data_IF_799644115875
#
_entry.id   IF_799644115875
#
_cell.length_a   1.000
_cell.length_b   1.000
_cell.length_c   1.000
_cell.angle_alpha   90.00
_cell.angle_beta   90.00
_cell.angle_gamma   90.00
#
_symmetry.space_group_name_H-M   'P 1'
#
loop_
_entity.id
_entity.type
_entity.pdbx_description
1 polymer ?
#
# COMPACT_ATOMS: atom_id res chain seq x y z
N UNK A 1 -4.44 31.20 -4.14
CA UNK A 1 -5.57 31.55 -3.68
C UNK A 1 -6.89 30.83 -4.06
N UNK A 2 -7.38 30.11 -3.42
CA UNK A 2 -8.33 29.23 -3.24
C UNK A 2 -8.34 27.97 -3.64
N UNK A 3 -8.14 27.17 -2.94
CA UNK A 3 -8.29 25.43 -3.43
C UNK A 3 -9.42 25.05 -2.79
N UNK A 4 -10.73 24.96 -2.56
CA UNK A 4 -11.58 24.26 -1.96
C UNK A 4 -11.46 22.87 -1.75
N UNK A 5 -10.84 22.31 -0.05
CA UNK A 5 -11.21 21.24 -0.26
C UNK A 5 -13.06 20.33 0.42
N UNK A 6 -13.03 19.41 -0.21
CA UNK A 6 -14.32 19.33 -0.34
C UNK A 6 -14.29 18.35 1.33
N UNK A 7 -14.88 18.61 2.26
CA UNK A 7 -14.52 17.44 3.46
C UNK A 7 -16.06 16.84 3.64
N UNK A 8 -15.88 15.86 3.26
CA UNK A 8 -17.01 14.38 3.81
C UNK A 8 -16.90 14.42 5.45
N UNK A 9 -17.71 15.52 6.17
CA UNK A 9 -18.10 15.23 7.11
C UNK A 9 -19.75 15.53 6.64
N UNK A 10 -20.42 14.39 7.25
CA UNK A 10 -21.99 14.40 7.60
C UNK A 10 -22.69 13.28 7.50
N UNK A 11 -22.76 12.28 7.92
CA UNK A 11 -23.66 11.04 7.99
C UNK A 11 -23.99 10.75 9.84
N UNK A 12 -24.39 11.06 10.55
CA UNK A 12 -24.51 10.42 11.55
C UNK A 12 -26.00 11.74 12.45
N UNK A 13 -27.24 10.78 12.49
CA UNK A 13 -28.06 11.21 13.24
C UNK A 13 -29.46 12.01 12.60
N UNK A 14 -30.08 11.18 12.22
CA UNK A 14 -32.14 11.66 12.25
C UNK A 14 -32.99 10.34 11.72
N UNK A 15 -33.31 9.49 13.65
CA UNK A 15 -34.69 8.85 13.52
C UNK A 15 -35.55 9.17 13.14
N UNK A 16 -36.68 8.81 12.73
CA UNK A 16 -38.08 8.77 12.77
C UNK A 16 -38.74 10.08 12.23
N UNK A 17 -39.39 10.01 11.14
CA UNK A 17 -40.59 10.48 11.61
C UNK A 17 -41.84 9.53 9.70
N UNK A 18 -42.63 8.70 10.37
CA UNK A 18 -43.43 8.49 9.51
C UNK A 18 -44.84 9.22 9.05
N UNK A 19 -45.16 9.49 8.13
CA UNK A 19 -46.34 9.75 7.27
C UNK A 19 -46.58 9.00 6.26
N UNK A 20 -47.47 8.40 6.48
CA UNK A 20 -48.40 7.66 5.43
C UNK A 20 -49.04 9.04 4.78
N UNK A 21 -48.73 9.02 3.60
CA UNK A 21 -50.13 9.36 2.28
C UNK A 21 -50.04 8.40 1.35
N UNK A 22 -51.29 7.92 1.45
CA UNK A 22 -51.21 7.55 0.08
C UNK A 22 -51.88 8.24 -1.26
N UNK A 23 -51.26 7.86 -1.86
CA UNK A 23 -51.42 8.34 -3.76
C UNK A 23 -51.54 7.73 -4.71
N UNK A 24 -52.57 7.55 -5.17
CA UNK A 24 -53.18 6.71 -6.34
C UNK A 24 -52.09 5.68 -7.40
N UNK A 25 -52.06 4.97 -8.14
CA UNK A 25 -51.63 4.02 -9.31
C UNK A 25 -51.26 5.36 -10.40
N UNK A 26 -49.95 4.90 -10.58
CA UNK A 26 -49.42 4.66 -12.40
C UNK A 26 -48.83 3.65 -12.18
N UNK A 27 -49.80 2.35 -12.99
CA UNK A 27 -49.02 1.48 -13.05
C UNK A 27 -48.10 1.17 -14.38
N UNK A 28 -47.01 1.67 -13.87
CA UNK A 28 -46.33 1.34 -15.09
C UNK A 28 -45.96 0.05 -15.23
N UNK A 29 -45.92 -0.51 -16.24
CA UNK A 29 -45.66 -1.83 -16.34
C UNK A 29 -44.18 -2.20 -15.96
N UNK A 30 -43.67 -2.12 -14.57
CA UNK A 30 -42.23 -2.39 -14.37
C UNK A 30 -42.58 -4.41 -14.61
N UNK A 31 -41.68 -4.79 -15.15
CA UNK A 31 -41.38 -5.92 -15.41
C UNK A 31 -41.24 -6.60 -13.73
N UNK A 32 -41.78 -7.37 -13.14
CA UNK A 32 -41.69 -8.17 -11.70
C UNK A 32 -40.06 -8.15 -12.00
N UNK A 33 -39.38 -7.82 -10.88
CA UNK A 33 -37.73 -7.60 -10.65
C UNK A 33 -37.71 -8.86 -10.62
N UNK A 34 -36.95 -9.69 -11.27
CA UNK A 34 -36.17 -11.05 -11.32
C UNK A 34 -34.99 -11.28 -9.93
N UNK A 35 -35.25 -11.84 -8.87
CA UNK A 35 -35.14 -11.45 -7.78
C UNK A 35 -33.72 -12.58 -8.15
N UNK A 36 -33.60 -13.20 -8.76
CA UNK A 36 -32.68 -14.55 -9.13
C UNK A 36 -31.50 -13.54 -9.98
N UNK A 37 -31.92 -12.88 -10.75
CA UNK A 37 -30.28 -12.36 -11.26
C UNK A 37 -30.38 -10.53 -10.88
N UNK A 38 -30.76 -10.44 -10.14
CA UNK A 38 -30.67 -9.30 -8.92
C UNK A 38 -29.26 -9.53 -8.07
N UNK A 39 -29.73 -11.22 -7.41
CA UNK A 39 -28.84 -11.94 -6.57
C UNK A 39 -27.54 -12.11 -7.10
N UNK A 40 -27.99 -12.52 -8.20
CA UNK A 40 -26.55 -12.96 -9.40
C UNK A 40 -25.45 -11.87 -9.18
N UNK A 41 -26.19 -10.70 -10.22
CA UNK A 41 -25.46 -9.34 -9.83
C UNK A 41 -24.64 -9.11 -8.90
N UNK A 42 -25.20 -8.71 -7.96
CA UNK A 42 -24.69 -8.53 -6.78
C UNK A 42 -23.68 -9.02 -5.98
N UNK A 43 -24.32 -10.68 -5.84
CA UNK A 43 -23.15 -11.30 -5.14
C UNK A 43 -21.37 -11.81 -6.62
N UNK A 44 -21.78 -11.88 -7.74
CA UNK A 44 -21.00 -11.96 -8.16
C UNK A 44 -20.07 -10.47 -8.64
N UNK A 45 -20.85 -9.30 -8.94
CA UNK A 45 -20.57 -8.26 -8.66
C UNK A 45 -19.60 -7.57 -7.39
N UNK A 46 -19.69 -8.31 -6.50
CA UNK A 46 -18.91 -7.95 -4.97
C UNK A 46 -17.75 -8.81 -4.93
N UNK A 47 -18.14 -9.67 -5.54
CA UNK A 47 -16.68 -10.98 -5.64
C UNK A 47 -15.66 -10.17 -7.01
N UNK A 48 -16.29 -9.93 -7.67
CA UNK A 48 -15.28 -9.18 -8.77
C UNK A 48 -14.71 -7.88 -8.48
N UNK A 49 -15.98 -6.66 -7.69
CA UNK A 49 -15.27 -5.49 -7.03
C UNK A 49 -14.07 -5.35 -5.96
N UNK A 50 -13.95 -6.63 -5.18
CA UNK A 50 -12.51 -7.36 -4.30
C UNK A 50 -11.73 -7.76 -4.81
N UNK A 51 -11.66 -8.78 -6.12
CA UNK A 51 -10.79 -9.05 -6.74
C UNK A 51 -10.02 -7.98 -7.93
N UNK A 52 -10.94 -7.02 -8.21
CA UNK A 52 -10.22 -6.31 -9.16
C UNK A 52 -9.71 -4.82 -8.54
N UNK A 53 -10.35 -4.13 -7.51
CA UNK A 53 -9.77 -3.16 -6.81
C UNK A 53 -8.10 -3.02 -6.53
N UNK A 54 -7.87 -3.98 -6.26
CA UNK A 54 -6.30 -3.89 -6.32
C UNK A 54 -5.42 -3.23 -8.11
N UNK A 55 -6.21 -4.26 -8.22
CA UNK A 55 -5.55 -3.61 -9.95
C UNK A 55 -5.79 -2.89 -10.41
N UNK A 56 -7.37 -2.11 -10.16
CA UNK A 56 -7.53 -0.48 -10.66
C UNK A 56 -6.91 0.28 -9.83
N UNK A 57 -6.36 -0.04 -8.22
CA UNK A 57 -5.84 1.02 -7.67
C UNK A 57 -4.52 1.20 -7.90
N UNK A 58 -3.47 0.21 -8.46
CA UNK A 58 -2.40 0.12 -9.09
C UNK A 58 -2.25 0.90 -10.57
N UNK A 59 -3.37 0.47 -11.09
CA UNK A 59 -3.70 1.09 -12.76
C UNK A 59 -3.72 2.81 -12.27
N UNK A 60 -4.79 3.40 -11.77
CA UNK A 60 -4.79 4.95 -11.03
C UNK A 60 -3.21 5.48 -10.49
N UNK A 61 -2.56 4.59 -9.68
CA UNK A 61 -1.28 4.75 -8.99
C UNK A 61 -0.36 5.02 -10.13
N UNK A 62 -0.03 4.16 -11.36
CA UNK A 62 0.74 4.25 -11.94
C UNK A 62 0.06 5.49 -13.17
N UNK A 63 -0.74 5.73 -13.65
CA UNK A 63 -1.34 6.72 -14.35
C UNK A 63 -1.21 7.91 -13.67
N UNK A 64 -1.27 8.50 -12.22
CA UNK A 64 -1.04 9.51 -11.44
C UNK A 64 0.25 9.56 -11.36
N UNK A 65 1.13 8.74 -11.03
CA UNK A 65 2.99 9.18 -10.68
C UNK A 65 3.52 9.18 -12.22
N UNK A 66 3.09 8.86 -13.09
CA UNK A 66 3.83 8.79 -14.82
C UNK A 66 2.91 9.92 -15.54
N UNK A 67 2.28 10.98 -14.96
CA UNK A 67 1.44 11.74 -15.28
C UNK A 67 2.12 12.73 -16.34
N UNK A 68 3.29 13.44 -15.58
CA UNK A 68 5.01 14.25 -15.44
C UNK A 68 5.98 13.66 -16.50
N UNK A 69 6.27 14.62 -17.26
CA UNK A 69 7.32 14.43 -18.16
C UNK A 69 8.90 14.47 -17.13
N UNK A 70 8.85 15.21 -16.28
CA UNK A 70 10.07 15.78 -15.18
C UNK A 70 10.08 15.05 -14.13
N UNK A 71 11.11 14.38 -13.88
CA UNK A 71 10.86 13.38 -12.50
C UNK A 71 10.63 14.98 -11.38
N UNK A 72 9.84 14.32 -10.45
CA UNK A 72 9.42 15.17 -9.18
C UNK A 72 9.10 14.52 -7.95
N UNK A 73 10.04 14.16 -7.16
CA UNK A 73 9.76 13.31 -5.94
C UNK A 73 9.67 12.00 -6.44
N UNK A 74 8.75 11.64 -6.14
CA UNK A 74 7.94 10.04 -6.70
C UNK A 74 7.67 9.93 -8.12
N UNK A 75 7.12 11.46 -8.39
CA UNK A 75 6.25 10.77 -9.86
C UNK A 75 7.59 11.54 -10.91
N UNK A 76 7.00 11.03 -12.44
CA UNK A 76 8.10 10.89 -13.07
C UNK A 76 7.73 10.14 -14.23
N UNK A 77 8.52 10.33 -15.42
CA UNK A 77 8.36 9.17 -16.48
C UNK A 77 8.46 8.03 -16.56
N UNK A 78 8.02 7.14 -17.43
CA UNK A 78 8.19 5.61 -16.91
C UNK A 78 9.95 4.92 -17.56
N UNK A 79 10.33 4.00 -16.99
CA UNK A 79 11.82 3.56 -17.34
C UNK A 79 13.00 4.52 -16.97
N UNK A 80 12.58 5.15 -15.60
CA UNK A 80 13.73 5.98 -15.04
C UNK A 80 13.57 5.90 -13.57
N UNK A 81 13.81 6.39 -12.94
CA UNK A 81 13.84 6.44 -11.23
C UNK A 81 13.55 7.77 -10.95
N UNK A 82 12.36 7.75 -10.10
CA UNK A 82 11.88 9.33 -9.92
C UNK A 82 12.07 9.69 -7.92
N UNK A 83 13.42 9.65 -7.77
CA UNK A 83 13.95 9.90 -6.35
C UNK A 83 13.21 10.90 -5.44
N UNK A 84 12.79 10.75 -4.44
CA UNK A 84 12.49 11.58 -3.05
C UNK A 84 13.40 11.60 -2.29
N UNK A 85 13.78 13.29 -2.26
CA UNK A 85 15.11 13.29 -1.53
C UNK A 85 15.11 14.04 0.07
N UNK A 86 14.01 14.13 0.55
CA UNK A 86 13.43 14.68 1.53
C UNK A 86 12.69 13.48 2.50
N UNK A 87 12.96 13.37 3.83
CA UNK A 87 12.22 12.57 4.54
C UNK A 87 10.50 13.51 4.66
N UNK A 88 10.33 12.00 4.84
CA UNK A 88 8.92 11.94 5.12
C UNK A 88 8.72 13.19 6.22
N UNK A 89 7.25 13.81 5.92
CA UNK A 89 6.51 14.65 7.06
C UNK A 89 4.92 14.69 7.11
N UNK A 90 4.07 15.32 7.70
CA UNK A 90 2.94 15.32 7.79
C UNK A 90 2.70 15.89 6.31
N UNK A 91 2.85 16.79 5.62
CA UNK A 91 2.84 16.97 4.21
C UNK A 91 3.12 15.81 2.98
N UNK A 92 3.54 14.30 3.36
CA UNK A 92 3.87 13.62 2.71
C UNK A 92 2.59 12.58 2.33
N UNK A 93 1.88 12.82 1.55
CA UNK A 93 0.66 12.50 1.07
C UNK A 93 0.92 11.16 -0.29
N UNK A 94 1.76 11.05 -0.79
CA UNK A 94 1.81 10.36 -2.14
C UNK A 94 1.72 8.63 -1.73
N UNK A 95 2.15 8.33 -0.77
CA UNK A 95 1.93 6.76 -0.23
C UNK A 95 1.23 6.90 1.27
N UNK A 96 0.52 5.91 1.47
CA UNK A 96 -0.46 5.60 2.74
C UNK A 96 1.10 5.08 3.74
N UNK A 97 0.89 5.52 5.38
CA UNK A 97 1.40 5.15 6.06
C UNK A 97 3.53 5.25 5.35
N UNK A 98 3.99 6.51 5.11
CA UNK A 98 5.00 6.52 5.01
C UNK A 98 6.45 6.47 5.90
N UNK A 99 7.65 5.75 6.07
CA UNK A 99 8.64 5.92 7.06
C UNK A 99 8.83 7.31 7.11
N UNK A 100 9.70 7.64 7.82
CA UNK A 100 10.25 9.19 8.12
C UNK A 100 11.72 8.50 8.65
N UNK A 101 12.15 7.65 8.02
CA UNK A 101 13.72 7.45 8.34
C UNK A 101 14.37 6.51 6.95
N UNK A 102 13.39 6.72 5.90
CA UNK A 102 14.29 6.31 4.62
C UNK A 102 13.98 7.55 3.43
N UNK A 103 15.09 7.28 2.46
CA UNK A 103 14.68 8.05 1.13
C UNK A 103 13.99 7.12 0.19
N UNK A 104 12.85 7.46 -0.60
CA UNK A 104 12.35 6.42 -1.54
C UNK A 104 12.46 6.79 -3.08
N UNK A 105 13.13 5.51 -3.51
CA UNK A 105 13.33 5.38 -4.94
C UNK A 105 12.19 5.11 -5.62
N UNK A 106 11.14 5.60 -6.68
CA UNK A 106 10.22 5.23 -7.23
C UNK A 106 10.55 4.62 -8.61
N UNK A 107 10.17 3.92 -9.49
CA UNK A 107 10.38 3.75 -10.76
C UNK A 107 8.75 2.95 -11.69
N UNK A 108 8.34 3.54 -12.55
CA UNK A 108 7.46 2.75 -13.21
C UNK A 108 8.30 1.77 -14.41
N UNK A 109 8.47 0.55 -14.76
CA UNK A 109 8.77 -0.06 -15.80
C UNK A 109 7.67 -0.21 -16.91
N UNK A 110 7.72 0.34 -17.75
CA UNK A 110 7.60 0.02 -19.17
C UNK A 110 8.28 -1.08 -19.98
N UNK A 111 7.73 -2.90 -19.97
CA UNK A 111 8.83 -3.46 -20.51
C UNK A 111 7.74 -4.21 -21.77
N UNK A 112 7.11 -3.26 -22.70
CA UNK A 112 6.56 -3.81 -23.64
C UNK A 112 7.10 -3.95 -25.05
N UNK A 113 8.34 -2.92 -25.08
CA UNK A 113 9.15 -3.04 -26.15
C UNK A 113 10.61 -3.90 -25.81
N UNK A 114 10.83 -3.83 -24.78
CA UNK A 114 12.16 -4.46 -24.09
C UNK A 114 12.56 -4.16 -23.47
N UNK A 115 13.60 -5.06 -22.83
CA UNK A 115 14.01 -5.57 -21.26
C UNK A 115 14.49 -4.31 -20.57
N UNK A 116 14.39 -4.17 -19.27
CA UNK A 116 14.92 -2.54 -18.78
C UNK A 116 16.21 -3.38 -18.23
N UNK A 117 17.64 -2.67 -17.93
CA UNK A 117 18.37 -3.33 -17.25
C UNK A 117 18.59 -2.49 -16.02
N UNK A 118 18.09 -2.77 -14.90
CA UNK A 118 18.33 -2.31 -13.38
C UNK A 118 20.31 -2.39 -13.18
N UNK A 119 20.67 -1.09 -12.36
CA UNK A 119 22.14 -0.84 -12.05
C UNK A 119 21.62 -0.73 -10.82
N UNK A 120 22.18 -1.76 -9.64
CA UNK A 120 22.06 -1.77 -8.36
C UNK A 120 23.29 -1.63 -7.86
N UNK A 121 23.70 -0.51 -7.39
CA UNK A 121 25.41 -0.10 -7.12
C UNK A 121 25.58 -1.03 -5.77
N UNK A 122 26.79 -0.66 -4.84
CA UNK A 122 27.32 -1.05 -3.67
C UNK A 122 26.29 -0.18 -2.90
N UNK A 123 26.06 -0.24 -1.89
CA UNK A 123 25.50 0.46 -1.09
C UNK A 123 25.92 -0.05 0.88
N UNK A 124 26.85 0.47 1.05
CA UNK A 124 28.05 0.16 2.10
C UNK A 124 26.94 0.57 3.42
N UNK A 125 26.69 -0.55 4.43
CA UNK A 125 26.38 -0.34 5.74
C UNK A 125 25.04 0.46 6.09
N UNK A 126 23.94 0.83 5.10
CA UNK A 126 22.71 0.89 4.85
C UNK A 126 21.81 -0.37 4.30
N UNK A 127 20.98 -0.70 5.21
CA UNK A 127 19.11 -1.35 5.14
C UNK A 127 18.78 -0.66 3.31
N UNK A 128 18.22 -1.18 2.53
CA UNK A 128 17.72 -0.99 1.18
C UNK A 128 16.97 -2.07 1.08
N UNK A 129 16.09 -1.53 0.14
CA UNK A 129 15.34 -2.36 -0.60
C UNK A 129 14.64 -1.81 -1.58
N UNK A 130 14.76 -2.83 -3.16
CA UNK A 130 14.00 -2.42 -4.45
C UNK A 130 12.90 -3.01 -4.55
N UNK A 131 11.83 -3.28 -4.14
CA UNK A 131 10.87 -3.94 -4.41
C UNK A 131 10.09 -4.16 -5.86
N UNK A 132 10.32 -4.99 -6.81
CA UNK A 132 9.38 -5.40 -7.94
C UNK A 132 8.15 -5.77 -7.72
N UNK A 133 6.87 -5.02 -7.96
CA UNK A 133 5.87 -5.05 -7.48
C UNK A 133 4.58 -4.75 -9.08
N UNK A 134 3.78 -6.33 -9.35
CA UNK A 134 3.08 -6.49 -10.38
C UNK A 134 1.90 -5.37 -10.26
N UNK A 135 1.21 -5.24 -11.19
CA UNK A 135 -0.34 -4.87 -11.45
C UNK A 135 -1.45 -5.07 -10.39
N UNK A 136 -1.11 -6.63 -10.05
CA UNK A 136 -1.83 -7.01 -9.37
C UNK A 136 -1.36 -6.86 -7.43
N UNK A 137 -0.55 -6.14 -7.31
CA UNK A 137 0.04 -5.72 -5.71
C UNK A 137 0.79 -7.22 -5.18
N UNK A 138 1.13 -7.69 -6.24
CA UNK A 138 2.04 -9.05 -5.90
C UNK A 138 3.41 -8.22 -5.91
N UNK A 139 4.83 -8.89 -4.75
CA UNK A 139 5.88 -8.52 -4.66
C UNK A 139 5.86 -9.79 -5.84
N UNK A 140 6.82 -9.84 -6.91
CA UNK A 140 7.79 -10.70 -7.80
C UNK A 140 8.92 -10.57 -7.87
N UNK A 141 9.81 -9.90 -7.48
CA UNK A 141 11.10 -10.05 -7.24
C UNK A 141 11.74 -9.00 -6.01
N UNK A 142 12.67 -9.20 -5.18
CA UNK A 142 13.20 -8.02 -4.12
C UNK A 142 14.88 -7.99 -4.70
N UNK A 143 15.21 -6.60 -4.36
CA UNK A 143 16.58 -6.46 -4.54
C UNK A 143 16.83 -5.58 -3.41
N UNK A 144 18.11 -6.13 -2.67
CA UNK A 144 17.92 -5.22 -0.99
C UNK A 144 19.11 -6.15 -0.52
N UNK A 145 19.38 -5.37 0.94
CA UNK A 145 20.20 -6.36 2.27
C UNK A 145 19.58 -7.44 2.58
N UNK A 146 18.65 -7.68 2.83
CA UNK A 146 17.37 -8.72 3.20
C UNK A 146 17.88 -9.85 1.98
N UNK A 147 17.18 -9.82 0.65
CA UNK A 147 17.99 -10.22 -0.14
C UNK A 147 19.28 -10.67 -0.62
N UNK A 148 20.11 -10.07 -0.12
CA UNK A 148 21.37 -10.33 -0.02
C UNK A 148 22.18 -9.62 -1.54
N UNK A 149 21.37 -8.76 -2.03
CA UNK A 149 21.43 -8.39 -3.97
C UNK A 149 22.91 -8.29 -4.09
N UNK A 150 23.42 -8.70 -4.72
CA UNK A 150 25.46 -8.71 -5.29
C UNK A 150 24.87 -7.62 -6.08
N UNK A 151 25.79 -5.64 -6.26
CA UNK A 151 25.91 -4.90 -6.70
C UNK A 151 26.28 -5.49 -8.25
N UNK A 152 25.48 -4.74 -8.88
CA UNK A 152 25.56 -4.99 -10.34
C UNK A 152 24.06 -4.78 -11.43
N UNK A 153 24.15 -4.90 -12.40
CA UNK A 153 23.28 -5.02 -13.46
C UNK A 153 22.42 -6.48 -13.83
N UNK A 154 20.85 -6.17 -13.36
CA UNK A 154 19.72 -7.20 -13.82
C UNK A 154 19.06 -6.80 -14.44
N UNK A 155 18.61 -7.84 -16.30
CA UNK A 155 17.85 -7.29 -17.28
C UNK A 155 16.28 -8.34 -16.36
N UNK A 156 15.67 -7.13 -16.41
CA UNK A 156 13.81 -6.98 -16.02
C UNK A 156 13.56 -7.37 -17.42
N UNK A 157 13.05 -8.97 -17.46
CA UNK A 157 12.52 -9.02 -18.78
C UNK A 157 10.80 -9.36 -18.71
N UNK A 158 9.83 -8.78 -19.14
CA UNK A 158 8.50 -8.75 -19.42
C UNK A 158 8.18 -10.46 -20.48
N UNK A 159 6.92 -9.85 -20.48
CA UNK A 159 6.28 -11.65 -21.47
C UNK A 159 7.06 -11.55 -22.82
N UNK A 160 7.05 -12.82 -23.36
CA UNK A 160 7.23 -12.46 -24.69
C UNK A 160 9.18 -12.76 -24.61
N UNK A 161 9.69 -11.36 -23.70
CA UNK A 161 11.07 -11.36 -23.80
C UNK A 161 12.46 -12.25 -23.11
N UNK A 162 11.68 -13.60 -22.69
CA UNK A 162 12.06 -14.51 -21.90
C UNK A 162 13.51 -15.24 -22.44
N UNK A 163 13.32 -15.01 -23.66
CA UNK A 163 14.64 -15.38 -24.51
C UNK A 163 15.42 -14.48 -25.57
N UNK A 164 15.37 -13.48 -25.00
CA UNK A 164 16.00 -11.88 -25.35
C UNK A 164 17.82 -12.34 -24.87
N UNK A 165 18.81 -12.47 -25.86
CA UNK A 165 20.18 -12.35 -25.12
C UNK A 165 20.33 -11.24 -24.13
N UNK A 166 21.10 -11.89 -23.06
CA UNK A 166 21.56 -10.97 -22.18
C UNK A 166 23.10 -10.39 -22.05
N UNK A 167 23.62 -9.46 -22.03
CA UNK A 167 24.93 -9.34 -21.77
C UNK A 167 25.59 -10.08 -20.67
N UNK A 168 26.74 -10.53 -21.18
CA UNK A 168 27.29 -11.51 -20.34
C UNK A 168 27.68 -10.69 -18.68
N UNK A 169 27.52 -11.48 -17.86
CA UNK A 169 28.57 -10.03 -16.55
C UNK A 169 26.68 -9.69 -16.03
N UNK A 170 25.67 -9.82 -16.84
CA UNK A 170 24.43 -9.64 -15.79
C UNK A 170 23.62 -10.52 -15.54
N UNK A 171 22.41 -10.63 -14.62
CA UNK A 171 21.64 -11.40 -14.10
C UNK A 171 19.94 -10.93 -14.61
N UNK A 172 19.49 -12.11 -14.92
CA UNK A 172 18.23 -11.90 -15.79
C UNK A 172 17.22 -12.19 -14.69
N UNK A 173 15.93 -11.68 -14.53
CA UNK A 173 15.01 -11.13 -13.77
C UNK A 173 13.59 -11.51 -14.65
N UNK A 174 13.19 -12.32 -14.64
CA UNK A 174 11.86 -12.92 -15.66
C UNK A 174 10.84 -12.01 -15.27
N UNK A 175 9.62 -11.53 -15.18
CA UNK A 175 8.64 -10.62 -14.76
C UNK A 175 7.12 -11.49 -16.33
N UNK A 176 6.34 -11.57 -15.26
CA UNK A 176 4.77 -11.88 -15.93
C UNK A 176 4.24 -10.90 -16.29
N UNK A 177 4.80 -9.90 -16.52
CA UNK A 177 3.88 -7.80 -16.97
C UNK A 177 4.24 -7.92 -17.84
N UNK A 178 4.12 -6.54 -18.36
CA UNK A 178 5.14 -5.68 -19.29
C UNK A 178 5.10 -3.94 -18.45
N UNK A 179 3.96 -4.26 -17.33
CA UNK A 179 4.19 -3.35 -16.66
C UNK A 179 4.73 -3.68 -14.69
N UNK A 180 5.59 -2.95 -14.21
CA UNK A 180 6.02 -3.37 -13.23
C UNK A 180 6.56 -2.04 -12.37
N UNK A 181 5.84 -2.17 -11.12
CA UNK A 181 6.46 -0.79 -9.88
C UNK A 181 7.43 -1.58 -8.59
N UNK A 182 8.47 -0.49 -9.23
CA UNK A 182 9.69 -0.26 -8.10
C UNK A 182 9.36 0.25 -7.19
N UNK A 183 9.56 0.29 -6.24
CA UNK A 183 9.16 0.86 -4.60
C UNK A 183 10.50 0.66 -3.86
N UNK A 184 11.20 1.29 -3.58
CA UNK A 184 12.86 1.72 -3.25
C UNK A 184 12.65 2.29 -1.98
N UNK A 185 13.55 1.92 -0.96
CA UNK A 185 13.64 2.70 0.34
C UNK A 185 15.19 2.23 0.43
N UNK A 186 16.02 3.24 1.07
CA UNK A 186 16.82 3.43 1.87
C UNK A 186 17.19 3.91 2.84
N UNK A 187 17.69 3.52 3.82
CA UNK A 187 17.52 4.01 5.50
C UNK A 187 18.58 5.02 5.75
N UNK A 188 18.58 5.85 6.25
CA UNK A 188 18.87 6.54 7.05
C UNK A 188 19.65 6.47 8.35
N UNK A 189 20.97 6.43 8.74
CA UNK A 189 21.60 6.98 9.74
C UNK A 189 20.93 8.08 11.10
N UNK A 190 20.49 8.85 10.41
CA UNK A 190 20.09 10.08 11.09
C UNK A 190 19.91 11.24 9.79
N UNK A 191 19.12 12.62 10.27
CA UNK A 191 19.29 13.30 8.84
C UNK A 191 20.74 14.13 8.16
N UNK A 192 21.72 14.12 9.12
CA UNK A 192 22.54 14.00 8.20
C UNK A 192 23.39 13.48 7.44
N UNK A 193 22.71 12.25 7.22
CA UNK A 193 23.39 11.11 6.64
C UNK A 193 22.65 11.36 4.94
N UNK A 194 21.66 12.49 5.06
CA UNK A 194 20.76 12.45 3.67
C UNK A 194 21.51 12.79 2.38
N UNK A 195 22.76 13.25 2.05
CA UNK A 195 23.53 13.53 1.26
C UNK A 195 24.34 11.96 0.79
N UNK A 196 24.48 10.95 1.40
CA UNK A 196 25.45 9.71 1.91
C UNK A 196 23.89 8.78 1.04
N UNK A 197 22.85 8.74 1.46
CA UNK A 197 21.68 8.28 0.49
C UNK A 197 21.05 8.29 -1.32
N UNK A 198 21.10 10.49 -0.79
CA UNK A 198 21.26 10.63 -2.38
C UNK A 198 22.10 10.07 -2.70
N UNK A 199 23.34 9.51 -3.00
CA UNK A 199 24.21 9.66 -3.47
C UNK A 199 24.03 8.05 -4.19
N UNK A 200 23.82 7.23 -3.07
CA UNK A 200 23.20 5.53 -3.08
C UNK A 200 21.73 5.64 -4.24
N UNK A 201 21.34 6.73 -4.05
CA UNK A 201 19.56 7.12 -5.25
C UNK A 201 20.16 7.34 -6.26
N UNK A 202 21.72 7.72 -6.56
CA UNK A 202 22.17 8.32 -7.88
C UNK A 202 22.61 7.51 -8.49
N UNK A 203 23.05 6.24 -7.76
CA UNK A 203 23.58 5.03 -8.05
C UNK A 203 22.62 4.04 -8.96
N UNK A 204 21.49 4.15 -8.76
CA UNK A 204 20.35 3.39 -8.87
C UNK A 204 19.99 3.67 -10.45
N UNK A 205 20.19 2.85 -11.78
CA UNK A 205 19.64 3.53 -12.65
C UNK A 205 19.23 2.49 -13.60
N UNK A 206 18.35 2.64 -14.86
CA UNK A 206 17.23 2.15 -15.71
C UNK A 206 18.08 2.60 -16.84
N UNK A 207 18.18 1.68 -17.89
CA UNK A 207 18.50 1.22 -19.04
C UNK A 207 17.91 0.57 -19.90
N UNK A 208 17.11 0.84 -20.78
CA UNK A 208 17.21 -0.27 -22.30
C UNK A 208 17.98 -1.21 -22.69
N UNK A 209 17.65 -2.16 -22.47
CA UNK A 209 18.80 -3.19 -23.03
C UNK A 209 19.50 -2.61 -24.31
N UNK A 210 19.01 -2.39 -25.37
CA UNK A 210 19.56 -1.75 -26.68
C UNK A 210 20.03 -0.75 -26.25
N UNK A 211 20.37 -0.29 -25.37
CA UNK A 211 21.09 1.06 -25.16
C UNK A 211 22.24 0.24 -24.07
N UNK A 212 22.47 -0.63 -23.35
CA UNK A 212 22.94 -0.87 -22.31
C UNK A 212 24.73 -0.76 -22.83
N UNK A 213 25.48 -0.43 -22.06
CA UNK A 213 26.83 -0.53 -22.91
C UNK A 213 27.32 0.67 -23.32
N UNK A 214 25.96 2.07 -23.54
CA UNK A 214 26.27 3.02 -24.03
C UNK A 214 26.29 4.21 -23.17
N UNK A 215 26.34 5.08 -23.48
CA UNK A 215 26.07 6.54 -23.34
C UNK A 215 24.61 6.94 -22.96
N UNK A 216 24.11 6.09 -22.67
CA UNK A 216 22.38 6.73 -22.22
C UNK A 216 22.26 7.43 -21.34
N UNK A 217 21.56 8.25 -21.69
CA UNK A 217 20.89 9.10 -21.26
C UNK A 217 19.26 9.50 -21.25
N UNK A 218 18.09 9.25 -20.25
CA UNK A 218 16.77 9.13 -20.39
C UNK A 218 16.63 10.90 -21.41
N UNK A 219 16.00 10.26 -22.11
CA UNK A 219 15.70 12.26 -22.77
C UNK A 219 14.13 12.46 -22.19
N UNK A 220 14.77 14.11 -22.26
CA UNK A 220 13.87 14.55 -21.60
C UNK A 220 13.01 15.81 -22.56
N UNK A 221 11.60 15.60 -22.41
CA UNK A 221 10.73 16.17 -22.94
C UNK A 221 11.32 17.75 -23.42
N UNK A 222 11.09 18.54 -24.64
CA UNK A 222 10.85 19.75 -25.25
C UNK A 222 9.85 20.99 -24.41
N UNK A 223 9.08 20.55 -24.00
CA UNK A 223 7.96 21.05 -23.30
C UNK A 223 7.28 20.18 -22.45
N UNK A 224 7.96 19.82 -21.48
CA UNK A 224 7.22 18.97 -20.41
C UNK A 224 5.76 19.13 -19.50
N UNK A 225 4.92 18.43 -19.58
CA UNK A 225 4.52 18.60 -18.53
C UNK A 225 4.70 18.18 -17.38
N UNK A 226 4.30 19.70 -16.15
CA UNK A 226 4.98 19.50 -14.79
C UNK A 226 3.97 19.57 -14.06
N UNK A 227 2.49 19.22 -14.48
CA UNK A 227 1.31 19.34 -13.79
C UNK A 227 0.86 17.34 -13.55
N UNK A 228 0.81 17.37 -11.99
CA UNK A 228 0.17 15.94 -12.21
C UNK A 228 -1.01 15.93 -12.12
N UNK A 229 -1.46 14.55 -12.96
CA UNK A 229 -3.06 14.80 -13.20
C UNK A 229 -3.34 13.41 -12.32
N UNK A 230 -4.45 13.63 -11.79
CA UNK A 230 -5.00 12.64 -10.59
C UNK A 230 -5.86 11.80 -11.28
N UNK A 231 -5.65 10.68 -11.67
CA UNK A 231 -6.48 9.20 -12.21
C UNK A 231 -7.44 9.05 -10.94
N UNK A 232 -8.85 8.71 -11.16
CA UNK A 232 -9.25 8.25 -10.46
C UNK A 232 -10.49 6.85 -11.12
N UNK A 233 -10.30 6.08 -9.82
CA UNK A 233 -11.19 4.93 -10.54
C UNK A 233 -12.79 5.52 -10.60
N UNK A 234 -13.45 4.82 -11.94
CA UNK A 234 -15.04 5.46 -11.85
C UNK A 234 -15.76 4.30 -11.57
N UNK A 235 -17.23 4.82 -11.08
CA UNK A 235 -18.38 4.25 -10.61
C UNK A 235 -18.95 3.81 -11.45
N UNK A 236 -19.96 3.34 -10.80
CA UNK A 236 -21.17 2.50 -11.98
C UNK A 236 -20.27 1.29 -12.81
N UNK A 237 -20.82 0.53 -13.92
CA UNK A 237 -20.70 -0.31 -14.83
C UNK A 237 -19.15 0.01 -15.03
N UNK A 238 -18.54 1.05 -15.28
CA UNK A 238 -17.43 1.71 -15.64
C UNK A 238 -16.41 1.21 -14.89
N UNK A 239 -16.45 1.03 -14.03
CA UNK A 239 -15.27 0.07 -13.05
C UNK A 239 -15.25 -1.18 -13.72
N UNK A 240 -16.34 -1.95 -14.12
CA UNK A 240 -16.41 -3.34 -14.16
C UNK A 240 -15.54 -3.42 -16.14
N UNK A 241 -15.73 -2.49 -16.52
CA UNK A 241 -15.43 -1.88 -17.96
C UNK A 241 -13.90 -2.03 -17.98
N UNK A 242 -13.44 -0.70 -17.31
CA UNK A 242 -12.18 -0.67 -17.03
C UNK A 242 -11.39 -2.34 -15.95
N UNK A 243 -12.08 -2.85 -15.40
CA UNK A 243 -11.23 -3.89 -14.97
C UNK A 243 -11.29 -5.06 -15.95
N UNK A 244 -11.90 -4.71 -17.25
CA UNK A 244 -12.12 -5.81 -18.29
C UNK A 244 -10.90 -5.44 -18.89
N UNK A 245 -10.76 -4.10 -19.13
CA UNK A 245 -9.55 -3.78 -19.78
C UNK A 245 -8.41 -3.92 -19.00
N UNK A 246 -8.07 -3.94 -17.94
CA UNK A 246 -6.73 -3.81 -16.95
C UNK A 246 -6.48 -5.72 -16.94
N UNK A 247 -7.87 -6.66 -17.10
CA UNK A 247 -7.53 -7.83 -17.24
C UNK A 247 -7.43 -8.36 -18.76
N UNK A 248 -7.12 -7.49 -19.69
CA UNK A 248 -6.69 -7.94 -20.74
C UNK A 248 -5.41 -7.47 -21.09
N UNK A 249 -5.03 -5.96 -20.71
CA UNK A 249 -3.34 -5.82 -20.53
C UNK A 249 -2.87 -6.92 -20.01
N UNK A 250 -3.28 -7.34 -18.35
CA UNK A 250 -2.42 -8.11 -17.53
C UNK A 250 -3.57 -9.27 -17.20
N UNK A 251 -3.47 -10.25 -18.37
CA UNK A 251 -4.00 -11.65 -18.31
C UNK A 251 -3.83 -11.94 -16.65
N UNK A 252 -4.50 -12.63 -15.95
CA UNK A 252 -4.80 -13.28 -15.04
C UNK A 252 -3.84 -14.72 -14.74
N UNK A 253 -3.60 -14.78 -13.76
CA UNK A 253 -2.70 -16.08 -13.63
C UNK A 253 -3.78 -17.29 -13.86
N UNK A 254 -2.90 -18.65 -13.95
CA UNK A 254 -3.72 -19.73 -14.26
C UNK A 254 -5.02 -20.27 -12.94
N UNK A 255 -3.94 -19.83 -11.74
CA UNK A 255 -5.04 -19.81 -10.38
C UNK A 255 -6.35 -19.13 -10.33
N UNK A 256 -6.40 -17.96 -11.15
CA UNK A 256 -7.81 -17.07 -10.62
C UNK A 256 -8.60 -17.68 -11.95
N UNK A 257 -8.48 -18.29 -12.64
CA UNK A 257 -9.15 -19.05 -13.64
C UNK A 257 -10.48 -19.25 -13.10
N UNK A 258 -10.90 -19.95 -12.06
CA UNK A 258 -11.96 -20.18 -11.47
C UNK A 258 -13.06 -19.13 -11.17
N UNK A 259 -11.99 -17.86 -10.65
CA UNK A 259 -12.86 -16.91 -10.23
C UNK A 259 -13.51 -15.74 -11.76
N UNK A 260 -12.58 -15.92 -12.76
CA UNK A 260 -13.31 -15.50 -13.56
C UNK A 260 -14.12 -16.04 -14.36
N UNK A 261 -14.18 -17.52 -14.65
CA UNK A 261 -15.58 -18.46 -15.00
C UNK A 261 -16.80 -18.02 -14.23
N UNK A 262 -16.49 -17.47 -12.94
CA UNK A 262 -17.92 -17.11 -12.54
C UNK A 262 -18.28 -15.49 -12.95
N UNK A 263 -17.23 -14.74 -13.23
CA UNK A 263 -17.38 -13.35 -13.58
C UNK A 263 -18.14 -12.89 -14.70
N UNK A 264 -17.38 -14.01 -15.70
CA UNK A 264 -17.67 -14.00 -17.00
C UNK A 264 -19.65 -14.54 -16.94
N UNK A 265 -19.91 -14.80 -15.92
CA UNK A 265 -21.56 -14.89 -16.03
C UNK A 265 -22.23 -14.02 -16.32
N UNK A 266 -21.27 -12.60 -15.93
CA UNK A 266 -22.65 -11.24 -15.98
C UNK A 266 -21.81 -10.76 -16.55
N UNK A 267 -20.62 -10.71 -17.44
CA UNK A 267 -19.95 -10.17 -18.64
C UNK A 267 -18.86 -9.62 -18.07
N UNK A 268 -18.12 -9.97 -16.48
CA UNK A 268 -17.01 -9.29 -16.72
C UNK A 268 -15.75 -10.36 -16.96
N UNK A 269 -14.89 -9.99 -17.38
CA UNK A 269 -13.33 -10.78 -18.13
C UNK A 269 -12.68 -9.68 -18.75
N UNK A 270 -11.44 -10.92 -19.41
CA UNK A 270 -10.14 -9.81 -20.10
C UNK A 270 -10.85 -9.07 -21.78
N UNK A 271 -10.96 -7.86 -21.79
CA UNK A 271 -11.80 -7.10 -22.65
C UNK A 271 -13.27 -7.02 -22.79
N UNK A 272 -13.89 -7.26 -21.75
CA UNK A 272 -15.15 -7.59 -21.15
C UNK A 272 -15.78 -6.09 -21.29
N UNK A 273 -16.74 -5.96 -21.83
CA UNK A 273 -17.05 -4.10 -21.19
C UNK A 273 -18.74 -4.71 -20.94
N UNK A 274 -19.16 -4.85 -19.30
CA UNK A 274 -20.23 -5.23 -19.11
C UNK A 274 -21.61 -3.82 -19.47
N UNK A 275 -21.20 -2.60 -19.55
CA UNK A 275 -21.48 -1.33 -19.71
C UNK A 275 -22.16 -1.89 -21.24
N UNK A 276 -21.92 -2.21 -22.10
CA UNK A 276 -21.88 -2.57 -23.46
C UNK A 276 -22.36 -3.79 -23.95
N UNK A 277 -22.80 -4.93 -22.72
CA UNK A 277 -22.96 -6.03 -22.86
C UNK A 277 -24.96 -5.75 -22.91
N UNK A 278 -26.00 -6.36 -24.14
CA UNK A 278 -26.57 -6.25 -24.07
C UNK A 278 -27.69 -7.23 -23.39
N UNK A 279 -26.60 -8.24 -23.60
CA UNK A 279 -27.89 -9.40 -22.82
C UNK A 279 -27.84 -9.87 -21.86
N UNK A 280 -27.54 -8.72 -20.96
CA UNK A 280 -27.49 -8.51 -19.40
C UNK A 280 -29.05 -7.96 -19.00
N UNK A 281 -29.39 -8.83 -18.32
CA UNK A 281 -30.80 -8.13 -17.51
C UNK A 281 -30.79 -6.84 -17.11
N UNK A 282 -31.69 -6.12 -16.79
CA UNK A 282 -31.69 -4.65 -15.85
C UNK A 282 -31.51 -5.35 -14.40
N UNK A 283 -31.95 -6.12 -14.21
CA UNK A 283 -31.88 -6.51 -12.70
C UNK A 283 -30.59 -7.44 -12.19
N UNK A 284 -30.01 -7.97 -13.45
CA UNK A 284 -28.44 -8.31 -13.30
C UNK A 284 -27.25 -7.07 -12.81
N UNK A 285 -28.01 -6.00 -14.06
CA UNK A 285 -26.99 -4.80 -14.00
C UNK A 285 -27.44 -3.79 -12.69
N UNK A 286 -28.55 -4.11 -12.16
CA UNK A 286 -28.92 -3.05 -10.83
C UNK A 286 -28.38 -3.77 -9.73
N UNK A 287 -28.37 -5.04 -9.42
CA UNK A 287 -27.11 -5.85 -8.58
C UNK A 287 -26.00 -5.59 -8.73
N UNK A 288 -25.37 -5.40 -9.84
CA UNK A 288 -23.98 -5.11 -9.97
C UNK A 288 -23.72 -3.66 -9.65
N UNK A 289 -24.48 -2.91 -9.86
CA UNK A 289 -24.35 -1.48 -9.42
C UNK A 289 -24.41 -1.04 -7.89
N UNK A 290 -25.01 -2.03 -7.17
CA UNK A 290 -25.89 -1.95 -5.69
C UNK A 290 -24.45 -2.24 -5.11
N UNK A 291 -23.74 -3.36 -5.20
CA UNK A 291 -22.39 -4.32 -5.07
C UNK A 291 -21.51 -3.24 -5.69
N UNK A 292 -21.34 -2.41 -6.44
CA UNK A 292 -20.42 -1.32 -6.18
C UNK A 292 -20.69 -0.48 -5.04
N UNK A 293 -21.65 0.26 -4.75
CA UNK A 293 -22.03 1.23 -3.81
C UNK A 293 -21.67 0.69 -2.11
N UNK A 294 -21.83 -1.11 -2.85
CA UNK A 294 -21.76 -1.74 -1.50
C UNK A 294 -20.16 -2.44 -0.97
N UNK A 295 -19.13 -2.33 -2.06
CA UNK A 295 -18.40 -2.53 -1.60
C UNK A 295 -16.78 -1.94 -1.05
N UNK A 296 -17.28 -0.73 -0.65
CA UNK A 296 -16.46 0.02 0.10
C UNK A 296 -16.56 -0.27 1.56
N UNK A 297 -17.71 -0.34 1.64
CA UNK A 297 -18.04 -0.71 3.02
C UNK A 297 -17.76 -2.15 3.16
N UNK A 298 -17.93 -3.27 2.81
CA UNK A 298 -17.69 -4.50 2.32
C UNK A 298 -15.58 -4.47 2.72
N UNK A 299 -14.89 -3.78 1.79
CA UNK A 299 -13.64 -3.85 2.47
C UNK A 299 -13.16 -3.29 3.84
N UNK A 300 -14.07 -2.36 4.36
CA UNK A 300 -13.95 -1.82 5.62
C UNK A 300 -14.14 -3.13 6.52
N UNK A 301 -15.32 -3.88 6.35
CA UNK A 301 -15.80 -4.97 7.23
C UNK A 301 -14.19 -6.04 7.26
N UNK A 302 -13.74 -6.11 6.32
CA UNK A 302 -13.38 -7.10 5.60
C UNK A 302 -11.70 -7.04 6.83
N UNK A 303 -11.59 -5.30 6.46
CA UNK A 303 -10.63 -4.82 7.17
C UNK A 303 -10.64 -5.07 8.99
N UNK A 304 -11.70 -4.73 9.38
CA UNK A 304 -12.12 -5.07 10.87
C UNK A 304 -12.31 -6.51 11.36
N UNK A 305 -12.41 -7.68 10.16
CA UNK A 305 -12.15 -8.84 10.35
C UNK A 305 -10.57 -9.29 10.79
N UNK A 306 -10.09 -9.01 9.51
CA UNK A 306 -8.55 -9.60 9.40
C UNK A 306 -8.25 -8.98 10.34
N UNK A 307 -8.30 -7.89 11.11
CA UNK A 307 -7.89 -7.23 12.50
C UNK A 307 -7.95 -8.01 13.62
N UNK A 308 -9.50 -8.34 14.03
CA UNK A 308 -9.70 -8.84 14.89
C UNK A 308 -9.49 -9.95 15.28
N UNK A 309 -9.14 -10.94 14.15
CA UNK A 309 -8.38 -12.16 13.47
C UNK A 309 -7.13 -12.69 14.27
N UNK A 310 -6.55 -11.56 13.81
CA UNK A 310 -5.02 -11.55 14.15
C UNK A 310 -4.57 -10.59 15.60
N UNK A 311 -5.64 -9.91 16.53
CA UNK A 311 -5.20 -9.17 17.55
C UNK A 311 -4.97 -10.21 18.34
N UNK A 312 -5.45 -11.03 19.07
CA UNK A 312 -5.35 -11.94 20.52
C UNK A 312 -4.15 -12.49 20.17
N UNK A 313 -3.84 -12.96 18.55
CA UNK A 313 -2.47 -13.25 18.38
C UNK A 313 -1.07 -12.87 18.42
N UNK A 314 -1.49 -11.05 18.26
CA UNK A 314 -0.27 -10.54 17.70
C UNK A 314 -0.60 -8.84 18.92
N UNK A 315 -1.37 -9.20 20.14
CA UNK A 315 -0.85 -8.34 21.53
C UNK A 315 -1.87 -7.22 20.89
N UNK A 316 -2.88 -7.10 20.07
CA UNK A 316 -3.39 -6.16 19.69
C UNK A 316 -3.60 -5.19 18.32
N UNK A 317 -2.53 -6.21 17.42
CA UNK A 317 -2.50 -5.75 16.29
C UNK A 317 -2.62 -6.39 14.63
N UNK A 318 -2.56 -6.05 13.73
CA UNK A 318 -3.05 -6.28 12.35
C UNK A 318 -1.38 -6.71 11.99
N UNK A 319 -1.46 -8.11 11.80
CA UNK A 319 0.04 -8.64 11.67
C UNK A 319 -0.31 -9.90 10.32
N UNK A 320 0.65 -10.36 9.16
CA UNK A 320 0.55 -11.17 8.41
C UNK A 320 1.66 -11.07 7.24
N UNK A 321 1.71 -11.90 6.30
CA UNK A 321 2.72 -11.87 5.26
C UNK A 321 1.72 -11.11 4.31
N UNK A 322 2.26 -9.66 3.57
CA UNK A 322 1.90 -8.80 2.81
C UNK A 322 2.15 -9.05 1.36
N UNK A 323 2.77 -8.61 0.78
CA UNK A 323 3.48 -8.36 -0.78
C UNK A 323 3.04 -9.89 -1.28
N UNK A 324 2.65 -10.54 -0.59
CA UNK A 324 2.20 -11.91 -1.61
C UNK A 324 0.57 -12.71 -0.99
N UNK A 325 -0.20 -12.93 -2.08
CA UNK A 325 -1.38 -12.81 -1.66
C UNK A 325 -2.11 -14.25 -1.88
N UNK A 326 -1.45 -14.66 -3.38
CA UNK A 326 -2.15 -15.87 -4.20
C UNK A 326 -3.50 -15.51 -4.25
N UNK A 327 -4.54 -16.76 -4.19
CA UNK A 327 -5.72 -16.54 -4.39
C UNK A 327 -6.88 -15.73 -3.00
N UNK A 328 -5.51 -15.36 -2.16
CA UNK A 328 -6.57 -14.43 -0.76
C UNK A 328 -7.29 -12.88 -1.58
N UNK A 329 -7.81 -12.81 -2.44
CA UNK A 329 -8.15 -11.36 -3.18
C UNK A 329 -8.68 -10.21 -1.71
N UNK A 330 -9.89 -11.24 -1.11
CA UNK A 330 -9.87 -10.34 0.50
C UNK A 330 -8.60 -9.32 0.96
N UNK A 331 -7.82 -10.68 1.65
CA UNK A 331 -6.36 -9.54 1.96
C UNK A 331 -5.78 -8.86 1.09
N UNK A 332 -5.77 -9.45 -0.34
CA UNK A 332 -5.09 -8.55 -1.58
C UNK A 332 -6.17 -6.79 -1.54
N UNK A 333 -7.28 -7.35 -1.63
CA UNK A 333 -7.99 -5.80 -1.72
C UNK A 333 -7.65 -5.11 -0.44
N UNK A 334 -7.58 -5.67 0.75
CA UNK A 334 -7.58 -4.69 2.07
C UNK A 334 -5.96 -3.95 2.15
N UNK A 335 -5.46 -4.59 1.88
CA UNK A 335 -3.73 -3.99 1.32
C UNK A 335 -3.31 -3.15 0.54
N UNK A 336 -4.23 -3.71 -0.73
CA UNK A 336 -4.34 -2.22 -1.45
C UNK A 336 -4.55 -0.79 -1.07
N UNK A 337 -5.56 -0.72 0.38
CA UNK A 337 -6.68 0.33 1.05
C UNK A 337 -5.42 0.43 1.82
N UNK A 338 -4.95 -0.04 2.41
CA UNK A 338 -4.26 0.29 4.00
C UNK A 338 -2.48 0.18 3.73
N UNK A 339 -2.56 -0.29 2.80
CA UNK A 339 -0.45 -0.67 3.17
C UNK A 339 -0.18 -0.72 1.40
N UNK A 340 -0.67 -0.48 0.48
CA UNK A 340 -0.25 -0.53 -1.20
C UNK A 340 1.33 -0.70 -0.85
N UNK A 341 1.68 -1.55 -1.85
CA UNK A 341 3.13 -1.52 -2.14
C UNK A 341 3.98 -2.01 -0.78
N UNK A 342 3.33 -2.51 0.09
CA UNK A 342 3.58 -3.24 1.20
C UNK A 342 4.60 -4.50 0.75
N UNK A 343 6.33 -4.63 1.72
CA UNK A 343 7.35 -5.84 1.23
C UNK A 343 6.83 -6.85 2.25
N UNK A 344 7.22 -7.68 0.97
CA UNK A 344 7.12 -9.35 1.59
C UNK A 344 8.31 -9.24 2.98
N UNK A 345 7.42 -10.13 3.77
CA UNK A 345 7.69 -10.45 5.21
C UNK A 345 9.22 -10.82 5.29
N UNK A 346 9.80 -11.06 4.10
CA UNK A 346 11.34 -11.15 4.39
C UNK A 346 11.99 -10.02 4.26
N UNK A 347 11.48 -8.73 3.62
CA UNK A 347 12.11 -7.38 3.40
C UNK A 347 11.12 -6.37 4.79
N UNK A 348 10.58 -6.98 4.79
CA UNK A 348 9.77 -6.19 6.47
C UNK A 348 8.00 -6.77 6.76
N UNK A 349 8.78 -6.92 8.13
CA UNK A 349 7.51 -7.07 8.87
C UNK A 349 6.71 -5.62 9.38
N UNK A 350 5.02 -5.43 8.89
CA UNK A 350 4.20 -4.38 9.00
C UNK A 350 3.41 -4.98 10.53
N UNK A 351 3.67 -4.54 11.58
CA UNK A 351 2.27 -4.55 12.20
C UNK A 351 1.79 -3.26 12.75
N UNK A 352 -0.02 -3.48 12.98
CA UNK A 352 -0.55 -1.95 12.81
C UNK A 352 -1.93 -2.42 13.49
N UNK A 353 -2.11 -1.20 14.90
CA UNK A 353 -3.00 -1.02 15.20
C UNK A 353 -3.91 0.19 15.32
N UNK A 354 -5.50 0.01 15.84
CA UNK A 354 -6.49 1.02 16.09
C UNK A 354 -7.26 0.65 17.24
N UNK A 355 -6.68 0.14 18.03
CA UNK A 355 -7.13 -0.20 19.39
C UNK A 355 -6.16 -0.52 20.52
N UNK A 356 -6.53 -0.27 21.79
CA UNK A 356 -5.73 -0.75 22.61
C UNK A 356 -6.00 -2.05 22.96
N UNK A 357 -5.27 -2.46 24.11
CA UNK A 357 -5.29 -3.90 24.62
C UNK A 357 -7.20 -4.22 24.71
N UNK A 358 -7.59 -3.54 25.60
CA UNK A 358 -8.76 -3.85 25.81
C UNK A 358 -10.49 -3.40 24.73
N UNK A 359 -9.74 -3.42 23.11
CA UNK A 359 -10.27 -3.38 21.65
C UNK A 359 -11.03 -2.18 21.58
N UNK A 360 -10.55 -1.00 22.81
CA UNK A 360 -10.68 0.54 22.26
C UNK A 360 -10.41 0.79 21.23
N UNK A 361 -11.12 1.63 20.42
CA UNK A 361 -10.17 2.06 19.76
C UNK A 361 -9.09 3.59 19.84
N UNK A 362 -8.28 3.28 19.37
CA UNK A 362 -7.19 4.65 19.93
C UNK A 362 -7.79 6.24 19.36
N UNK A 363 -7.66 6.93 20.68
CA UNK A 363 -7.98 8.31 20.85
C UNK A 363 -7.10 9.63 21.08
N UNK A 364 -6.85 10.61 20.62
CA UNK A 364 -5.99 11.39 21.05
C UNK A 364 -6.35 12.54 22.49
N UNK A 365 -7.34 11.99 22.89
CA UNK A 365 -8.46 12.00 24.46
C UNK A 365 -7.81 11.38 25.10
N UNK A 366 -6.82 10.23 24.85
CA UNK A 366 -6.16 9.08 26.08
C UNK A 366 -4.83 9.27 25.77
N UNK A 367 -4.43 9.05 27.28
CA UNK A 367 -2.70 8.66 27.13
C UNK A 367 -2.65 7.11 26.92
N UNK A 368 -1.82 6.52 26.41
CA UNK A 368 -1.03 4.84 26.29
C UNK A 368 0.37 5.10 26.74
N UNK A 369 0.84 3.94 27.05
CA UNK A 369 1.82 3.40 27.07
C UNK A 369 2.15 2.24 26.78
N UNK A 370 3.11 1.63 25.79
CA UNK A 370 3.28 0.47 25.35
C UNK A 370 5.16 -0.40 25.90
N UNK A 371 4.94 -1.10 26.81
CA UNK A 371 5.47 -1.77 27.46
C UNK A 371 6.69 -2.64 26.54
N UNK A 372 7.68 -2.33 26.00
CA UNK A 372 8.55 -3.11 25.48
C UNK A 372 9.87 -3.59 25.84
N UNK A 373 9.53 -5.03 26.56
CA UNK A 373 10.45 -5.37 27.90
C UNK A 373 11.67 -6.30 26.99
N UNK A 374 11.59 -6.33 25.72
CA UNK A 374 12.45 -6.80 24.87
C UNK A 374 12.19 -6.36 23.47
N UNK A 375 13.62 -5.79 23.36
CA UNK A 375 13.58 -5.17 21.16
C UNK A 375 13.58 -6.20 20.69
N UNK A 376 12.96 -6.15 19.49
CA UNK A 376 12.96 -7.44 18.16
C UNK A 376 14.51 -7.47 17.96
N UNK A 377 14.90 -8.94 17.97
CA UNK A 377 16.00 -9.71 17.77
C UNK A 377 16.05 -10.29 16.35
N UNK A 378 17.73 -9.90 16.01
CA UNK A 378 17.62 -10.60 14.42
C UNK A 378 17.51 -9.68 12.97
N UNK A 379 16.99 -8.69 12.94
CA UNK A 379 16.81 -7.81 12.32
C UNK A 379 17.73 -6.59 11.88
N UNK A 380 17.94 -5.81 10.50
CA UNK A 380 18.53 -4.82 10.44
C UNK A 380 17.73 -3.77 11.16
N UNK A 381 16.64 -3.37 11.62
CA UNK A 381 16.46 -1.90 12.01
C UNK A 381 14.86 -2.40 12.74
N UNK A 382 14.20 -1.62 13.34
CA UNK A 382 12.75 -1.35 13.53
C UNK A 382 12.15 0.01 13.66
N UNK A 383 11.27 0.16 13.52
CA UNK A 383 10.62 1.73 13.56
C UNK A 383 9.10 1.52 14.47
N UNK A 384 8.30 2.31 15.44
CA UNK A 384 7.59 2.83 15.78
C UNK A 384 7.15 3.91 15.09
N UNK A 385 5.92 3.87 14.81
CA UNK A 385 5.39 5.49 14.11
C UNK A 385 3.90 5.81 14.45
N UNK A 386 3.69 7.05 14.75
CA UNK A 386 2.11 7.42 14.98
C UNK A 386 1.36 7.68 13.89
N UNK A 387 0.00 7.61 13.11
CA UNK A 387 0.11 7.92 11.87
C UNK A 387 -1.57 8.07 12.63
N UNK A 388 -2.17 9.30 11.57
CA UNK A 388 -3.69 9.88 12.04
C UNK A 388 -4.41 8.14 10.76
N UNK A 389 -6.11 8.02 11.35
CA UNK A 389 -6.46 7.17 10.86
C UNK A 389 -6.54 7.11 8.57
N UNK A 390 -6.15 8.43 8.41
CA UNK A 390 -5.45 8.80 6.38
C UNK A 390 -4.09 8.07 6.31
N UNK A 391 -3.41 7.55 7.84
CA UNK A 391 -2.26 6.99 6.93
C UNK A 391 -0.90 8.11 6.94
N UNK A 392 -1.27 9.48 7.63
CA UNK A 392 -0.70 10.14 7.06
C UNK A 392 0.23 11.03 9.11
N UNK A 393 1.24 11.19 8.87
CA UNK A 393 2.20 11.38 9.99
C UNK A 393 1.26 12.62 11.24
N UNK A 394 1.29 12.12 12.16
CA UNK A 394 0.95 13.49 13.24
C UNK A 394 1.58 14.31 13.10
N UNK A 395 1.20 15.71 12.53
CA UNK A 395 1.16 17.12 13.31
C UNK A 395 2.26 17.10 14.25
N UNK A 396 3.38 17.55 15.17
CA UNK A 396 3.32 18.13 16.09
C UNK A 396 4.87 19.06 16.51
N UNK A 397 5.05 19.50 17.39
CA UNK A 397 5.64 20.68 17.69
C UNK A 397 7.30 20.30 17.73
N UNK A 398 7.54 19.23 18.17
CA UNK A 398 9.15 18.43 18.26
C UNK A 398 9.45 17.85 16.79
N UNK A 399 8.58 18.08 15.78
CA UNK A 399 8.43 16.90 14.87
C UNK A 399 9.41 15.55 14.97
N UNK A 400 8.58 14.58 15.73
CA UNK A 400 9.07 13.81 16.24
C UNK A 400 7.73 12.93 15.80
N UNK A 401 8.15 12.20 14.66
CA UNK A 401 6.91 10.84 14.00
C UNK A 401 7.29 9.50 14.21
N UNK A 402 8.33 8.83 14.80
CA UNK A 402 8.85 7.67 15.11
C UNK A 402 9.97 7.67 15.85
N UNK A 403 9.89 6.07 16.38
CA UNK A 403 11.25 5.56 17.02
C UNK A 403 11.76 5.04 16.50
N UNK A 404 13.38 4.52 16.60
CA UNK A 404 13.29 3.33 15.82
C UNK A 404 14.58 2.65 16.92
N UNK A 405 15.51 2.04 16.29
CA UNK A 405 16.94 1.21 17.49
C UNK A 405 17.95 2.08 17.21
N UNK A 406 17.93 3.42 16.72
CA UNK A 406 18.70 4.32 16.28
C UNK A 406 18.60 5.53 16.93
N UNK A 407 17.32 5.12 17.32
CA UNK A 407 16.49 6.52 18.98
C UNK A 407 17.34 6.24 19.97
N UNK A 408 17.80 8.07 20.56
CA UNK A 408 18.29 8.14 22.22
C UNK A 408 17.21 7.96 23.03
N UNK A 409 16.56 6.30 23.48
CA UNK A 409 16.06 5.74 24.50
C UNK A 409 16.31 6.34 25.69
N UNK A 410 15.50 6.75 26.22
CA UNK A 410 15.53 6.35 28.13
C UNK A 410 15.07 4.86 28.58
N UNK A 411 15.91 3.81 28.94
CA UNK A 411 15.81 2.81 29.14
C UNK A 411 15.54 2.33 30.83
N UNK A 412 14.88 1.72 30.94
CA UNK A 412 14.69 1.21 32.23
C UNK A 412 15.33 0.38 32.91
N UNK A 413 15.45 0.39 33.84
CA UNK A 413 16.85 -0.58 35.01
C UNK A 413 16.83 -1.64 34.99
N UNK A 414 15.78 -2.61 34.07
CA UNK A 414 15.44 -3.91 33.69
C UNK A 414 15.82 -4.33 32.31
N UNK A 415 16.57 -2.76 31.58
CA UNK A 415 16.48 -2.53 30.00
C UNK A 415 14.96 -2.86 29.33
N UNK A 416 14.30 -3.10 30.02
CA UNK A 416 12.81 -2.46 28.50
C UNK A 416 12.88 -0.85 28.74
N UNK A 417 12.06 -0.66 27.64
CA UNK A 417 11.80 0.68 27.23
C UNK A 417 10.05 0.77 27.31
N UNK A 418 9.55 1.64 28.00
CA UNK A 418 8.36 2.50 27.75
C UNK A 418 8.29 3.57 26.90
N UNK A 419 7.62 3.42 26.13
CA UNK A 419 6.86 4.67 24.67
C UNK A 419 5.57 4.97 25.58
N UNK A 420 5.49 6.32 25.13
CA UNK A 420 4.55 7.25 25.82
C UNK A 420 3.68 7.90 24.66
N UNK A 421 2.11 7.50 24.36
CA UNK A 421 2.00 7.93 23.19
C UNK A 421 0.72 8.70 23.97
N UNK A 422 0.67 10.19 23.85
CA UNK A 422 -0.45 10.90 23.95
C UNK A 422 -0.13 12.40 23.53
N UNK A 423 -0.95 13.12 23.26
CA UNK A 423 -1.43 14.58 22.42
C UNK A 423 -0.61 16.06 23.51
N UNK A 424 -0.73 15.93 24.40
CA UNK A 424 0.14 16.76 25.45
C UNK A 424 1.56 15.68 26.06
N UNK A 425 2.37 16.98 25.97
CA UNK A 425 3.55 16.74 26.16
C UNK A 425 3.64 16.37 27.35
N UNK A 426 4.44 15.40 28.31
CA UNK A 426 4.84 14.94 29.34
C UNK A 426 5.47 16.04 30.05
N UNK A 427 5.58 16.08 31.60
CA UNK A 427 6.08 17.24 32.06
C UNK A 427 7.23 16.24 32.69
N UNK A 428 7.53 14.88 32.94
CA UNK A 428 8.31 14.49 32.96
C UNK A 428 9.65 14.09 32.56
N UNK A 429 10.83 14.39 32.70
CA UNK A 429 11.61 14.40 31.67
C UNK A 429 12.25 12.77 31.30
N UNK A 430 12.04 11.90 31.96
CA UNK A 430 12.14 10.12 31.13
C UNK A 430 10.64 10.18 30.40
N UNK A 431 10.06 10.09 30.73
CA UNK A 431 8.47 10.09 29.63
C UNK A 431 8.96 11.18 28.24
N UNK A 432 9.39 12.19 28.77
CA UNK A 432 9.50 13.10 27.36
C UNK A 432 10.51 12.89 26.70
N UNK A 433 11.34 11.50 26.93
CA UNK A 433 12.56 10.92 26.05
C UNK A 433 11.64 10.71 25.01
N UNK A 434 10.95 9.48 25.29
CA UNK A 434 10.62 8.19 24.89
C UNK A 434 8.85 8.95 24.36
N UNK A 435 8.59 10.21 24.38
CA UNK A 435 7.06 10.79 24.22
C UNK A 435 7.14 10.62 22.34
N UNK A 436 5.98 9.62 21.89
CA UNK A 436 5.65 9.62 20.51
C UNK A 436 4.30 10.80 20.59
N UNK A 437 4.54 12.09 19.92
CA UNK A 437 2.62 12.96 20.21
C UNK A 437 1.76 11.85 19.06
N UNK A 438 0.42 11.98 20.13
CA UNK A 438 -0.78 11.43 19.16
C UNK A 438 -1.55 13.14 18.42
N UNK A 439 -2.45 12.55 17.70
CA UNK A 439 -3.18 13.50 17.04
C UNK A 439 -4.10 14.09 18.56
N UNK A 440 -4.64 15.40 18.86
CA UNK A 440 -6.00 16.10 19.39
C UNK A 440 -6.80 15.27 20.28
N UNK A 441 -7.38 15.11 21.46
CA UNK A 441 -8.34 14.66 21.56
C UNK A 441 -10.15 14.47 20.01
N UNK A 442 -10.34 13.67 20.44
CA UNK A 442 -11.81 13.38 19.56
C UNK A 442 -10.76 12.93 18.39
N UNK A 443 -9.80 12.92 17.70
CA UNK A 443 -9.36 12.46 16.69
C UNK A 443 -8.52 10.71 16.53
N UNK A 444 -9.14 9.94 15.96
CA UNK A 444 -8.84 8.40 15.97
C UNK A 444 -7.31 8.78 15.34
N UNK A 445 -6.45 7.52 15.75
CA UNK A 445 -5.05 7.45 15.07
C UNK A 445 -4.84 5.67 14.83
N UNK A 446 -3.51 5.80 14.07
CA UNK A 446 -3.19 4.32 14.16
C UNK A 446 -1.65 3.82 14.35
N UNK A 447 -1.20 3.18 14.94
CA UNK A 447 0.05 2.67 15.36
C UNK A 447 0.80 1.89 14.67
N UNK A 448 2.04 2.25 14.08
CA UNK A 448 2.62 1.29 13.00
C UNK A 448 4.01 0.73 13.66
N UNK A 449 4.05 -0.49 13.76
CA UNK A 449 6.12 -0.93 14.01
C UNK A 449 6.16 -1.63 12.27
N UNK A 450 7.50 -1.22 12.28
CA UNK A 450 7.89 -1.78 11.00
C UNK A 450 9.10 -2.76 11.59
N UNK A 451 9.23 -3.83 11.25
CA UNK A 451 10.78 -4.63 11.55
C UNK A 451 11.09 -4.87 9.44
N UNK A 452 12.05 -3.55 9.62
CA UNK A 452 13.31 -3.97 8.28
C UNK A 452 14.19 -5.21 8.29
N UNK A 453 14.20 -6.06 6.98
CA UNK A 453 15.32 -7.14 7.32
C UNK A 453 14.93 -7.89 8.30
N UNK A 454 13.71 -8.48 8.73
CA UNK A 454 13.92 -9.30 9.81
C UNK A 454 15.01 -10.61 9.23
N UNK A 455 15.61 -11.30 10.64
CA UNK A 455 16.19 -12.37 10.50
C UNK A 455 15.31 -13.67 10.02
N UNK A 456 15.28 -14.15 8.88
CA UNK A 456 14.43 -15.41 8.01
C UNK A 456 14.25 -16.56 8.84
N UNK A 457 14.56 -16.70 10.32
CA UNK A 457 14.54 -17.96 10.87
C UNK A 457 13.30 -17.52 12.21
N UNK A 458 13.52 -15.93 12.19
CA UNK A 458 12.54 -15.44 13.05
C UNK A 458 10.73 -15.05 12.11
N UNK A 459 10.85 -15.19 11.06
CA UNK A 459 9.67 -14.76 10.32
C UNK A 459 8.37 -15.84 10.84
N UNK A 460 8.80 -17.10 11.03
CA UNK A 460 7.54 -17.66 10.83
C UNK A 460 7.04 -17.46 12.45
N UNK A 461 7.86 -17.79 13.53
CA UNK A 461 7.45 -17.23 14.62
C UNK A 461 6.83 -15.79 15.16
N UNK A 462 7.11 -14.80 14.38
CA UNK A 462 6.78 -13.71 14.14
C UNK A 462 5.11 -13.53 13.81
N UNK A 463 5.16 -14.35 12.62
CA UNK A 463 3.80 -14.59 11.23
C UNK A 463 2.67 -15.25 12.58
N UNK A 464 3.09 -16.15 12.95
CA UNK A 464 2.38 -17.26 13.98
C UNK A 464 1.86 -17.09 15.85
N UNK A 465 2.54 -15.60 16.10
CA UNK A 465 2.27 -15.20 17.45
C UNK A 465 3.68 -16.18 18.15
N UNK A 466 4.06 -17.03 18.08
CA UNK A 466 5.21 -17.73 18.64
C UNK A 466 5.87 -17.23 19.10
N UNK A 467 7.07 -16.41 18.31
CA UNK A 467 8.33 -14.84 18.02
C UNK A 467 7.39 -14.19 18.97
N UNK A 468 8.82 -12.99 18.47
CA UNK A 468 8.53 -11.86 18.95
C UNK A 468 7.29 -10.96 18.40
N UNK A 469 6.57 -10.19 19.54
CA UNK A 469 5.20 -9.93 19.42
C UNK A 469 5.23 -8.19 19.65
N UNK A 470 5.19 -7.27 18.94
CA UNK A 470 4.92 -5.76 19.30
C UNK A 470 4.37 -5.59 20.73
N UNK A 471 4.75 -4.82 21.49
CA UNK A 471 4.08 -4.40 22.95
C UNK A 471 2.58 -3.92 22.71
N UNK A 472 2.02 -4.62 23.69
CA UNK A 472 0.26 -4.25 23.23
C UNK A 472 0.36 -2.76 23.99
N UNK A 473 -0.88 -1.91 23.44
CA UNK A 473 -0.85 -0.98 23.64
C UNK A 473 -2.02 -0.18 24.70
N UNK A 474 -1.74 0.17 25.73
CA UNK A 474 -2.00 -0.01 26.93
C UNK A 474 -2.66 1.46 27.45
N UNK A 475 -4.00 1.85 27.57
CA UNK A 475 -4.63 3.02 27.91
C UNK A 475 -4.06 3.50 29.46
N UNK A 476 -3.66 4.54 29.89
CA UNK A 476 -3.22 5.05 31.67
C UNK A 476 -3.82 6.06 31.54
N UNK A 477 -4.08 6.33 32.91
CA UNK A 477 -4.79 7.60 33.53
C UNK A 477 -4.12 9.14 33.05
#
# INVERSE_FOLDING_TARGET
>A
MIGGAITQRQVFMGMCAVLVTAALLAAACTSPVSQSDYNKGYAIGLEAYTYGLPLLVTNTTFTTMTSIDVSNGAFGPVNQFNNVRTLNNPGSTVVVAPGASSLSSIAWLDLSREPQVLHVPEVPDHFFVLALIDPYTTNVANFGSASHTVPGDYVIAGPGQHAVPIPAGTHRVDVNYSRIWIIGSTQLKGSGDIPNVTRIQDGYTLTPLSKYGTDYRPINATNPNTTVQVATIPGGLAFYDMLGQQLEMFPPLAADQPALARFAEIGIGPGMRPSQNTHLSKDTIRGMEDALAAGPGQIKNDTVSLFLESFDRHNGYLLGGFGQYGTNYQLRAVISQIGLGAFTPDQAIYALSWADHDKKALDGSKNYVLHMATAPTGGESWTLTVYTLQGQMVQNPINRYQFSDTSALTVNPDGSVDFYLQATQPTDPKKLANWLPTPPAGQGFEVMWRLLGPDPSTIPGILDGTGWQPPAITAVP
#
